data_IF_596774196404
#
_entry.id   IF_596774196404
#
_cell.length_a   1.000
_cell.length_b   1.000
_cell.length_c   1.000
_cell.angle_alpha   90.00
_cell.angle_beta   90.00
_cell.angle_gamma   90.00
#
_symmetry.space_group_name_H-M   'P 1'
#
loop_
_entity.id
_entity.type
_entity.pdbx_description
1 polymer ?
#
# COMPACT_ATOMS: atom_id res chain seq x y z
N UNK A 1 -3.38 -1.32 -7.31
CA UNK A 1 -2.27 -1.14 -7.92
C UNK A 1 -0.97 -1.93 -7.64
N UNK A 2 -0.72 -1.83 -6.70
CA UNK A 2 0.87 -2.45 -6.46
C UNK A 2 0.27 -3.88 -6.18
N UNK A 3 -1.29 -4.36 -5.30
CA UNK A 3 -0.89 -5.71 -5.27
C UNK A 3 -1.20 -6.70 -6.53
N UNK A 4 -2.33 -5.61 -7.73
CA UNK A 4 -1.92 -6.20 -8.63
C UNK A 4 -0.77 -6.57 -9.31
N UNK A 5 -0.36 -5.93 -9.61
CA UNK A 5 0.94 -5.99 -10.38
C UNK A 5 2.41 -7.21 -9.78
N UNK A 6 2.38 -7.09 -8.08
CA UNK A 6 2.85 -8.03 -7.25
C UNK A 6 1.81 -9.98 -7.74
N UNK A 7 1.01 -9.78 -7.97
CA UNK A 7 0.28 -11.25 -8.78
C UNK A 7 0.35 -11.16 -10.10
N UNK A 8 0.36 -10.27 -10.97
CA UNK A 8 1.33 -10.29 -11.96
C UNK A 8 2.61 -11.18 -12.29
N UNK A 9 3.17 -11.06 -11.65
CA UNK A 9 4.78 -11.64 -11.55
C UNK A 9 4.69 -12.51 -10.71
N UNK A 10 3.53 -13.20 -10.08
CA UNK A 10 3.69 -14.21 -9.32
C UNK A 10 3.28 -15.38 -9.89
N UNK A 11 2.50 -15.37 -10.37
CA UNK A 11 1.81 -17.09 -11.33
C UNK A 11 2.98 -17.88 -12.08
N UNK A 12 4.29 -17.73 -12.67
CA UNK A 12 4.99 -17.83 -12.94
C UNK A 12 5.83 -18.71 -11.74
N UNK A 13 5.92 -18.35 -10.47
CA UNK A 13 6.83 -18.60 -9.74
C UNK A 13 6.02 -19.42 -8.37
N UNK A 14 6.19 -20.87 -8.33
CA UNK A 14 5.33 -21.72 -7.44
C UNK A 14 5.23 -21.41 -5.88
N UNK A 15 6.93 -20.99 -5.77
CA UNK A 15 7.25 -20.15 -4.65
C UNK A 15 7.32 -19.04 -4.16
N UNK A 16 6.58 -18.44 -4.68
CA UNK A 16 6.22 -16.65 -4.43
C UNK A 16 5.03 -16.70 -3.72
N UNK A 17 4.84 -16.43 -2.39
CA UNK A 17 3.85 -15.70 -1.33
C UNK A 17 2.43 -15.45 -2.15
N UNK A 18 2.60 -14.49 -3.82
CA UNK A 18 1.41 -14.61 -4.28
C UNK A 18 0.86 -15.45 -5.30
N UNK A 19 1.31 -16.51 -5.45
CA UNK A 19 1.27 -17.94 -6.46
C UNK A 19 -0.03 -18.27 -6.04
N UNK A 20 -1.00 -18.26 -5.16
CA UNK A 20 -2.01 -18.90 -5.05
C UNK A 20 -3.14 -17.88 -5.13
N UNK A 21 -2.90 -16.94 -5.21
CA UNK A 21 -3.74 -15.77 -4.90
C UNK A 21 -4.02 -14.93 -6.83
N UNK A 22 -2.84 -14.66 -7.19
CA UNK A 22 -2.19 -15.14 -8.65
C UNK A 22 -2.75 -16.20 -9.95
N UNK A 23 -3.13 -17.25 -9.55
CA UNK A 23 -3.73 -18.77 -9.89
C UNK A 23 -5.58 -18.25 -9.51
N UNK A 24 -6.28 -17.77 -8.63
CA UNK A 24 -7.60 -17.70 -8.24
C UNK A 24 -8.32 -16.69 -9.22
N UNK A 25 -9.26 -16.54 -8.74
CA UNK A 25 -10.30 -15.39 -9.17
C UNK A 25 -9.54 -13.97 -8.40
N UNK A 26 -9.49 -12.86 -9.73
CA UNK A 26 -8.54 -11.71 -9.59
C UNK A 26 -9.51 -10.55 -8.92
N UNK A 27 -10.79 -10.70 -8.72
CA UNK A 27 -11.70 -10.18 -8.28
C UNK A 27 -11.61 -10.61 -7.04
N UNK A 28 -12.05 -11.75 -6.13
CA UNK A 28 -12.04 -12.17 -5.05
C UNK A 28 -11.01 -12.11 -4.09
N UNK A 29 -9.40 -11.58 -4.88
CA UNK A 29 -8.22 -11.69 -5.09
C UNK A 29 -8.30 -9.92 -4.07
N UNK A 30 -8.86 -9.12 -5.10
CA UNK A 30 -8.74 -7.69 -4.66
C UNK A 30 -9.63 -7.23 -3.88
N UNK A 31 -10.79 -7.92 -3.55
CA UNK A 31 -11.86 -7.95 -2.10
C UNK A 31 -10.87 -8.39 -0.72
N UNK A 32 -10.20 -9.38 -0.73
CA UNK A 32 -9.62 -9.82 0.15
C UNK A 32 -8.08 -8.59 0.45
N UNK A 33 -7.87 -8.36 -1.17
CA UNK A 33 -6.69 -7.37 -0.18
C UNK A 33 -7.22 -6.03 0.34
N UNK A 34 -8.55 -5.82 -0.23
CA UNK A 34 -9.07 -4.54 0.65
C UNK A 34 -9.94 -4.82 1.77
N UNK A 35 -10.02 -5.59 2.22
CA UNK A 35 -10.31 -6.20 3.72
C UNK A 35 -9.04 -6.12 5.18
N UNK A 36 -7.66 -6.73 3.71
CA UNK A 36 -6.72 -6.51 4.74
C UNK A 36 -6.51 -5.37 4.93
N UNK A 37 -6.64 -4.01 4.05
CA UNK A 37 -6.06 -2.96 3.83
C UNK A 37 -7.49 -1.94 5.11
N UNK A 38 -8.33 -2.30 5.06
CA UNK A 38 -9.21 -2.09 6.49
C UNK A 38 -8.82 -2.62 7.48
N UNK A 39 -9.11 -3.32 7.56
CA UNK A 39 -9.00 -4.33 8.88
C UNK A 39 -6.75 -4.29 9.47
N UNK A 40 -5.99 -4.10 8.78
CA UNK A 40 -4.86 -4.17 9.04
C UNK A 40 -3.85 -2.93 9.10
N UNK A 41 -3.89 -2.65 7.77
CA UNK A 41 -3.01 -1.46 7.30
C UNK A 41 -3.71 -0.02 7.66
N UNK A 42 -4.77 0.18 6.98
CA UNK A 42 -5.56 1.57 7.66
C UNK A 42 -5.84 2.04 9.23
N UNK A 43 -6.24 0.58 10.33
CA UNK A 43 -5.91 1.06 11.38
C UNK A 43 -4.34 1.21 12.13
N UNK A 44 -3.31 0.59 11.29
CA UNK A 44 -2.04 0.59 12.17
C UNK A 44 -1.63 2.22 11.18
N UNK A 45 -2.13 2.59 10.02
CA UNK A 45 -1.72 4.02 9.65
C UNK A 45 -2.30 4.85 10.56
N UNK A 46 -3.76 4.92 10.97
CA UNK A 46 -4.34 5.77 11.70
C UNK A 46 -3.70 6.11 13.09
N UNK A 47 -3.47 4.33 13.88
CA UNK A 47 -2.88 4.86 15.75
C UNK A 47 -1.41 4.84 15.30
N UNK A 48 -0.79 4.21 14.28
CA UNK A 48 0.89 4.03 15.29
C UNK A 48 1.73 5.08 13.46
N UNK A 49 1.21 4.92 12.61
CA UNK A 49 2.22 5.63 11.59
C UNK A 49 1.96 7.29 11.23
N UNK A 50 0.41 7.93 11.16
CA UNK A 50 -0.03 8.93 11.03
C UNK A 50 0.39 10.27 11.96
N UNK A 51 0.38 9.47 13.48
CA UNK A 51 0.49 10.27 14.69
C UNK A 51 1.91 10.45 14.50
N UNK A 52 2.69 9.84 14.04
CA UNK A 52 4.61 10.73 14.21
C UNK A 52 4.72 11.65 12.73
N UNK A 53 3.61 11.85 12.08
CA UNK A 53 3.80 12.17 11.11
C UNK A 53 4.72 14.00 11.45
N UNK A 54 4.41 14.76 12.32
CA UNK A 54 4.53 15.84 12.29
C UNK A 54 6.37 16.00 13.05
N UNK A 55 7.14 14.48 13.21
CA UNK A 55 8.07 14.95 13.86
C UNK A 55 9.45 14.11 12.44
N UNK A 56 8.89 14.13 11.09
CA UNK A 56 9.45 14.28 9.82
C UNK A 56 10.07 15.62 10.14
N UNK A 57 11.43 15.58 9.10
CA UNK A 57 12.21 17.12 8.52
C UNK A 57 11.62 16.84 7.41
N UNK A 58 11.23 16.12 6.69
CA UNK A 58 10.67 16.44 5.49
C UNK A 58 9.16 15.56 5.13
N UNK A 59 8.61 16.45 4.68
CA UNK A 59 6.74 15.78 4.26
C UNK A 59 6.35 15.94 2.88
N UNK A 60 6.42 15.09 2.32
CA UNK A 60 6.04 14.85 0.70
C UNK A 60 4.43 14.89 0.47
N UNK A 61 3.53 15.86 0.25
CA UNK A 61 2.39 15.79 -0.03
C UNK A 61 1.82 14.54 -1.77
N UNK A 62 1.58 13.08 -1.48
CA UNK A 62 1.01 12.64 -2.70
C UNK A 62 -0.27 13.05 -3.25
N UNK A 63 -0.75 13.35 -4.47
CA UNK A 63 -1.95 12.98 -5.14
C UNK A 63 -1.98 11.69 -5.68
N UNK A 64 -3.49 11.99 -6.66
CA UNK A 64 -3.80 10.78 -8.01
C UNK A 64 -2.37 10.39 -8.34
N UNK A 65 -2.00 9.43 -9.53
CA UNK A 65 -0.82 9.28 -10.12
C UNK A 65 0.53 9.46 -9.47
N UNK A 66 0.35 9.38 -8.61
CA UNK A 66 1.57 10.13 -7.58
C UNK A 66 2.50 10.99 -7.74
N UNK A 67 1.55 12.11 -7.79
CA UNK A 67 2.25 13.44 -8.53
C UNK A 67 2.08 14.02 -6.78
N UNK A 68 3.18 14.49 -6.56
CA UNK A 68 3.55 15.71 -5.77
C UNK A 68 3.28 16.96 -5.81
N UNK A 69 2.32 17.74 -4.76
CA UNK A 69 1.87 19.08 -5.25
C UNK A 69 2.59 20.16 -4.03
N UNK A 70 2.52 19.07 -2.51
CA UNK A 70 3.27 20.08 -1.69
C UNK A 70 4.38 19.42 -1.10
N UNK A 71 5.12 20.26 -1.05
CA UNK A 71 6.52 19.72 -0.02
C UNK A 71 6.94 20.92 1.35
N UNK A 72 6.42 19.95 2.79
CA UNK A 72 6.63 20.70 3.95
C UNK A 72 7.86 20.63 4.29
N UNK A 73 8.92 21.33 4.65
CA UNK A 73 10.07 21.12 4.91
C UNK A 73 10.51 21.91 6.94
N UNK A 74 10.76 21.04 7.47
CA UNK A 74 11.16 21.91 8.95
C UNK A 74 11.88 22.80 8.72
N UNK A 75 11.63 24.42 9.56
CA UNK A 75 12.79 24.78 9.45
C UNK A 75 13.55 25.13 10.20
N UNK A 76 14.02 24.30 11.54
CA UNK A 76 14.93 23.94 12.08
C UNK A 76 15.01 22.37 12.62
#
# INVERSE_FOLDING_TARGET
ERFGRLMDTAFQDPDNYYYDYAQGDRDDAFEMARNVWDTIDLPNLKANILPTRSRADMIMHKTDNHLIDRLYLRKY
#
